data_IF_812064792235
#
_entry.id   IF_812064792235
#
_cell.length_a   1.000
_cell.length_b   1.000
_cell.length_c   1.000
_cell.angle_alpha   90.00
_cell.angle_beta   90.00
_cell.angle_gamma   90.00
#
_symmetry.space_group_name_H-M   'P 1'
#
loop_
_entity.id
_entity.type
_entity.pdbx_description
1 polymer ?
#
# COMPACT_ATOMS: atom_id res chain seq x y z
N UNK A 1 40.50 -49.04 15.32
CA UNK A 1 40.38 -48.35 14.09
C UNK A 1 39.22 -46.73 15.20
N UNK A 2 39.55 -45.73 14.82
CA UNK A 2 38.54 -44.81 15.65
C UNK A 2 37.50 -44.02 14.12
N UNK A 3 37.07 -44.26 14.56
CA UNK A 3 35.75 -43.37 13.53
C UNK A 3 35.66 -42.27 13.57
N UNK A 4 36.25 -41.26 12.69
CA UNK A 4 35.70 -39.80 12.68
C UNK A 4 34.35 -39.81 12.06
N UNK A 5 33.47 -39.16 13.30
CA UNK A 5 32.17 -38.94 12.87
C UNK A 5 32.12 -37.57 12.57
N UNK A 6 31.84 -36.89 11.40
CA UNK A 6 31.83 -35.72 11.21
C UNK A 6 30.58 -34.93 11.02
N UNK A 7 30.51 -34.02 12.12
CA UNK A 7 29.35 -33.46 12.10
C UNK A 7 28.47 -32.43 10.49
N UNK A 8 28.02 -32.84 10.24
CA UNK A 8 27.78 -32.14 8.89
C UNK A 8 26.48 -30.52 10.01
N UNK A 9 27.23 -29.54 9.65
CA UNK A 9 26.49 -28.28 9.68
C UNK A 9 25.39 -28.17 8.97
N UNK A 10 24.12 -28.74 8.85
CA UNK A 10 23.02 -28.15 8.13
C UNK A 10 23.15 -26.94 8.56
N UNK A 11 23.61 -25.59 7.45
CA UNK A 11 23.59 -24.53 7.51
C UNK A 11 22.16 -24.35 6.90
N UNK A 12 21.41 -24.31 7.83
CA UNK A 12 19.83 -23.38 7.09
C UNK A 12 20.12 -21.90 7.05
N UNK A 13 20.22 -22.05 5.38
CA UNK A 13 20.20 -20.58 4.95
C UNK A 13 18.26 -19.91 5.18
N UNK A 14 18.29 -19.19 6.17
CA UNK A 14 17.13 -18.51 6.53
C UNK A 14 17.13 -16.94 5.37
N UNK A 15 16.53 -17.41 4.15
CA UNK A 15 16.08 -16.99 3.07
C UNK A 15 15.27 -15.55 4.01
N UNK A 16 15.91 -14.49 4.25
CA UNK A 16 15.06 -12.86 3.93
C UNK A 16 13.46 -13.04 3.66
N UNK A 17 12.71 -13.49 4.17
CA UNK A 17 11.34 -12.97 3.37
C UNK A 17 11.64 -11.19 3.64
N UNK A 18 11.86 -11.01 2.40
CA UNK A 18 11.55 -9.63 1.94
C UNK A 18 10.09 -8.87 2.13
N UNK A 19 9.95 -8.73 3.35
CA UNK A 19 8.38 -7.84 4.33
C UNK A 19 8.06 -7.28 3.09
N UNK A 20 7.60 -7.21 1.92
CA UNK A 20 7.11 -5.71 1.09
C UNK A 20 6.58 -5.41 2.45
N UNK A 21 6.66 -4.01 2.93
CA UNK A 21 5.43 -3.70 4.05
C UNK A 21 4.85 -2.68 3.27
N UNK A 22 3.70 -3.26 2.86
CA UNK A 22 2.34 -2.48 2.41
C UNK A 22 1.86 -1.92 3.56
N UNK A 23 2.52 -0.57 3.81
CA UNK A 23 2.16 0.16 5.12
C UNK A 23 0.71 0.20 4.76
N UNK A 24 0.29 -0.79 5.88
CA UNK A 24 -0.93 -1.38 6.09
C UNK A 24 -1.89 -0.17 6.73
N UNK A 25 -2.79 0.18 6.16
CA UNK A 25 -3.45 1.30 6.70
C UNK A 25 -4.47 0.67 7.96
N UNK A 26 -3.66 0.97 9.16
CA UNK A 26 -4.41 0.11 10.31
C UNK A 26 -4.94 0.86 11.10
N UNK A 27 -4.79 2.44 10.91
CA UNK A 27 -5.03 3.57 11.92
C UNK A 27 -5.75 4.56 11.04
N UNK A 28 -7.09 4.77 11.33
CA UNK A 28 -7.77 5.77 10.88
C UNK A 28 -7.24 7.66 10.57
N UNK A 29 -5.94 7.58 11.53
CA UNK A 29 -4.97 8.89 11.13
C UNK A 29 -4.46 8.78 9.98
N UNK A 30 -3.59 7.68 9.77
CA UNK A 30 -2.89 6.97 8.67
C UNK A 30 -3.82 7.14 7.68
N UNK A 31 -4.99 6.47 7.48
CA UNK A 31 -6.19 6.80 6.58
C UNK A 31 -6.36 7.80 5.86
N UNK A 32 -7.04 8.84 6.55
CA UNK A 32 -7.07 9.96 6.65
C UNK A 32 -5.97 11.24 5.52
N UNK A 33 -4.71 10.61 6.52
CA UNK A 33 -3.33 11.35 5.74
C UNK A 33 -3.37 11.11 4.33
N UNK A 34 -3.13 9.45 4.34
CA UNK A 34 -3.53 9.11 3.24
C UNK A 34 -4.25 9.46 1.58
N UNK A 35 -5.92 9.64 2.08
CA UNK A 35 -7.11 10.12 1.37
C UNK A 35 -6.31 11.80 1.18
N UNK A 36 -5.77 12.59 1.90
CA UNK A 36 -5.59 13.81 1.94
C UNK A 36 -4.02 14.22 1.02
N UNK A 37 -3.50 13.04 1.11
CA UNK A 37 -1.95 13.06 -0.07
C UNK A 37 -2.82 12.66 -1.37
N UNK A 38 -3.68 11.91 -1.37
CA UNK A 38 -4.72 11.17 -2.75
C UNK A 38 -5.16 12.44 -3.66
N UNK A 39 -5.91 13.16 -2.66
CA UNK A 39 -6.42 14.36 -2.65
C UNK A 39 -4.97 16.13 -3.97
N UNK A 40 -4.24 15.81 -3.47
CA UNK A 40 -3.28 16.56 -3.02
C UNK A 40 -2.55 16.30 -4.29
N UNK A 41 -2.59 14.96 -4.66
CA UNK A 41 -1.70 14.51 -6.12
C UNK A 41 -3.27 14.55 -7.22
N UNK A 42 -4.12 14.10 -7.00
CA UNK A 42 -5.17 14.07 -8.06
C UNK A 42 -5.14 15.61 -7.99
N UNK A 43 -5.07 16.55 -7.44
CA UNK A 43 -5.17 18.32 -7.96
C UNK A 43 -4.00 18.61 -8.80
N UNK A 44 -3.15 18.04 -8.69
CA UNK A 44 -1.95 18.30 -9.60
C UNK A 44 -1.07 17.19 -10.67
N UNK A 45 -2.21 16.44 -10.41
CA UNK A 45 -1.86 15.34 -11.78
C UNK A 45 -2.46 15.86 -13.20
N UNK A 46 -1.64 15.83 -13.83
CA UNK A 46 -1.71 15.89 -15.37
C UNK A 46 -2.40 15.31 -16.49
N UNK A 47 -3.94 14.91 -15.77
CA UNK A 47 -5.03 13.77 -16.38
C UNK A 47 -6.06 14.43 -16.63
N UNK A 48 -6.96 13.75 -17.42
CA UNK A 48 -8.16 14.31 -18.04
C UNK A 48 -9.31 14.82 -17.29
N UNK A 49 -9.59 15.74 -17.67
CA UNK A 49 -10.92 16.18 -16.48
C UNK A 49 -12.05 15.18 -15.77
N UNK A 50 -12.05 14.00 -16.92
CA UNK A 50 -13.06 12.87 -16.59
C UNK A 50 -11.86 11.93 -15.48
N UNK A 51 -10.91 11.74 -15.45
CA UNK A 51 -9.99 11.01 -15.05
C UNK A 51 -9.93 11.67 -13.42
N UNK A 52 -9.92 12.89 -13.82
CA UNK A 52 -9.72 13.80 -12.23
C UNK A 52 -11.49 13.70 -11.32
N UNK A 53 -12.70 13.85 -12.13
CA UNK A 53 -13.72 13.46 -11.50
C UNK A 53 -14.06 12.14 -10.67
N UNK A 54 -13.03 10.70 -11.24
CA UNK A 54 -13.46 9.79 -11.27
C UNK A 54 -12.12 9.66 -9.83
N UNK A 55 -11.31 10.06 -10.20
CA UNK A 55 -10.15 9.93 -8.75
C UNK A 55 -10.76 10.77 -7.85
N UNK A 56 -11.29 11.74 -7.97
CA UNK A 56 -11.77 12.72 -6.59
C UNK A 56 -13.05 11.64 -6.08
N UNK A 57 -14.21 11.44 -6.98
CA UNK A 57 -15.23 9.77 -6.54
C UNK A 57 -14.29 9.09 -5.65
N UNK A 58 -13.68 8.20 -5.90
CA UNK A 58 -12.82 7.06 -5.24
C UNK A 58 -12.25 7.67 -4.19
N UNK A 59 -11.56 9.02 -3.89
CA UNK A 59 -10.80 9.14 -2.79
C UNK A 59 -12.04 9.92 -1.75
N UNK A 60 -13.14 10.52 -2.28
CA UNK A 60 -14.78 10.46 -1.30
C UNK A 60 -14.98 9.31 -0.58
N UNK A 61 -15.29 8.20 -1.40
CA UNK A 61 -14.78 6.74 -1.07
C UNK A 61 -14.10 6.37 -0.10
N UNK A 62 -13.13 6.53 -0.44
CA UNK A 62 -11.98 6.42 0.51
C UNK A 62 -12.31 6.94 1.94
N UNK A 63 -12.10 8.09 1.87
CA UNK A 63 -12.75 8.76 2.89
C UNK A 63 -13.35 8.14 3.96
N UNK A 64 -15.35 7.67 3.29
CA UNK A 64 -15.67 7.30 3.89
C UNK A 64 -15.85 6.29 5.08
N UNK A 65 -15.02 4.81 3.87
CA UNK A 65 -14.11 4.23 4.48
C UNK A 65 -13.29 4.26 5.66
N UNK A 66 -12.69 5.08 5.41
CA UNK A 66 -11.55 5.42 7.12
C UNK A 66 -12.37 5.71 7.99
N UNK A 67 -13.71 6.11 8.00
CA UNK A 67 -14.47 6.67 8.66
C UNK A 67 -15.10 5.41 9.61
N UNK A 68 -15.26 4.48 8.49
CA UNK A 68 -16.28 2.90 9.01
C UNK A 68 -15.00 2.03 9.58
N UNK A 69 -13.90 2.75 9.80
CA UNK A 69 -12.19 2.06 10.07
C UNK A 69 -12.28 0.64 8.92
N UNK A 70 -12.71 0.83 7.51
CA UNK A 70 -12.83 -0.34 6.91
C UNK A 70 -11.41 0.37 5.38
N UNK A 71 -10.48 0.28 6.34
CA UNK A 71 -8.90 0.73 6.03
C UNK A 71 -8.42 -0.09 4.81
N UNK A 72 -8.57 -1.48 4.37
CA UNK A 72 -8.03 -2.19 3.51
C UNK A 72 -9.01 -1.82 2.16
N UNK A 73 -10.07 -1.90 2.26
CA UNK A 73 -10.66 -1.02 1.15
C UNK A 73 -10.20 0.12 0.30
N UNK A 74 -10.02 1.37 1.60
CA UNK A 74 -9.61 2.30 1.69
C UNK A 74 -8.75 2.52 0.84
N UNK A 75 -7.66 1.56 1.28
CA UNK A 75 -6.03 1.67 0.50
C UNK A 75 -6.38 1.18 -0.93
N UNK A 76 -7.08 -0.07 -0.87
CA UNK A 76 -7.09 0.12 -2.47
C UNK A 76 -7.65 0.68 -3.43
N UNK A 77 -8.60 1.74 -2.79
CA UNK A 77 -9.37 2.70 -3.42
C UNK A 77 -8.18 4.13 -4.10
N UNK A 78 -7.21 4.03 -2.81
CA UNK A 78 -6.40 5.08 -3.05
C UNK A 78 -5.56 4.79 -3.62
N UNK A 79 -4.64 3.01 -4.09
CA UNK A 79 -3.95 2.87 -4.59
C UNK A 79 -4.28 2.74 -5.87
N UNK A 80 -5.49 2.70 -6.62
CA UNK A 80 -5.93 2.49 -7.81
C UNK A 80 -5.92 4.11 -8.49
N UNK A 81 -5.96 5.19 -7.52
CA UNK A 81 -5.65 6.77 -7.40
C UNK A 81 -4.83 7.37 -8.48
N UNK A 82 -3.91 6.64 -7.04
CA UNK A 82 -2.12 6.83 -7.53
C UNK A 82 -1.89 6.25 -9.08
N UNK A 83 -2.47 5.15 -9.43
CA UNK A 83 -2.00 5.05 -10.48
C UNK A 83 -2.65 5.56 -11.56
N UNK A 84 -3.64 5.84 -11.48
CA UNK A 84 -4.29 7.09 -12.30
C UNK A 84 -3.38 8.35 -12.38
N UNK A 85 -2.91 8.75 -11.22
CA UNK A 85 -1.97 10.10 -11.58
C UNK A 85 -0.42 9.56 -11.76
N UNK A 86 0.13 8.87 -11.25
CA UNK A 86 1.63 8.02 -11.48
C UNK A 86 1.61 7.98 -13.33
N UNK A 87 0.94 7.39 -13.86
CA UNK A 87 0.34 7.26 -15.06
C UNK A 87 0.94 8.67 -15.83
N UNK A 88 2.13 9.22 -16.11
CA UNK A 88 2.55 10.31 -17.50
C UNK A 88 4.32 10.01 -17.40
#
# INVERSE_FOLDING_TARGET
MKFYALPLAAILVAAPLLSVSAQTVTDKKTCLQAVADARSSTDQASITGKAKEEAQSMIQIADHLCTQANFVFAEKLLGIVRGMTAQE
#
